data_IF_949740313680
#
_entry.id   IF_949740313680
#
_cell.length_a   1.000
_cell.length_b   1.000
_cell.length_c   1.000
_cell.angle_alpha   90.00
_cell.angle_beta   90.00
_cell.angle_gamma   90.00
#
_symmetry.space_group_name_H-M   'P 1'
#
loop_
_entity.id
_entity.type
_entity.pdbx_description
1 polymer ?
#
# COMPACT_ATOMS: atom_id res chain seq x y z
N UNK A 1 1.41 30.01 11.82
CA UNK A 1 2.56 29.94 11.59
C UNK A 1 3.13 28.17 11.98
N UNK A 2 3.21 27.26 10.67
CA UNK A 2 3.49 26.02 11.22
C UNK A 2 5.15 25.65 11.64
N UNK A 3 4.82 25.17 12.70
CA UNK A 3 6.35 24.53 13.71
C UNK A 3 6.79 24.18 13.41
N UNK A 4 8.24 23.87 13.28
CA UNK A 4 9.24 23.02 12.55
C UNK A 4 8.99 21.91 12.17
N UNK A 5 8.69 21.53 13.81
CA UNK A 5 8.32 19.97 13.56
C UNK A 5 7.24 19.31 12.94
N UNK A 6 6.21 20.30 12.56
CA UNK A 6 4.80 20.41 11.73
C UNK A 6 5.47 19.93 9.93
N UNK A 7 6.70 20.88 9.61
CA UNK A 7 7.19 20.79 8.35
C UNK A 7 8.09 19.87 8.20
N UNK A 8 8.93 19.03 9.23
CA UNK A 8 9.30 17.87 9.19
C UNK A 8 8.68 16.32 8.96
N UNK A 9 7.54 16.37 9.89
CA UNK A 9 6.56 15.02 9.63
C UNK A 9 6.19 15.82 8.00
N UNK A 10 5.06 16.73 7.41
CA UNK A 10 5.05 16.18 6.45
C UNK A 10 6.29 16.28 5.52
N UNK A 11 7.56 16.62 5.29
CA UNK A 11 8.48 15.59 4.71
C UNK A 11 9.00 14.12 4.72
N UNK A 12 9.27 13.76 5.82
CA UNK A 12 8.65 12.72 6.43
C UNK A 12 7.84 11.12 5.74
N UNK A 13 6.85 12.00 5.73
CA UNK A 13 5.63 11.88 5.09
C UNK A 13 5.33 11.10 3.84
N UNK A 14 6.23 12.69 3.31
CA UNK A 14 6.09 12.53 1.84
C UNK A 14 7.15 11.63 0.82
N UNK A 15 8.35 11.50 2.35
CA UNK A 15 9.83 10.70 1.63
C UNK A 15 8.62 9.67 1.97
N UNK A 16 8.76 8.80 2.93
CA UNK A 16 7.70 7.78 2.96
C UNK A 16 6.73 7.06 2.31
N UNK A 17 6.11 8.29 1.24
CA UNK A 17 5.27 7.63 -0.27
C UNK A 17 6.41 7.46 -1.32
N UNK A 18 7.44 7.50 -1.36
CA UNK A 18 8.69 7.01 -2.42
C UNK A 18 9.49 5.46 -2.05
N UNK A 19 9.96 5.62 -0.53
CA UNK A 19 10.48 4.78 0.15
C UNK A 19 9.92 4.14 1.03
N UNK A 20 8.81 3.79 1.83
CA UNK A 20 8.39 2.97 2.45
C UNK A 20 7.90 1.55 1.56
N UNK A 21 8.21 0.50 1.84
CA UNK A 21 8.58 -0.90 1.97
C UNK A 21 7.44 -1.16 1.15
N UNK A 22 6.93 -1.33 0.56
CA UNK A 22 5.65 -2.80 -0.36
C UNK A 22 5.56 -3.95 0.26
N UNK A 23 4.27 -4.09 1.66
CA UNK A 23 4.51 -4.72 2.12
C UNK A 23 3.69 -6.21 1.45
N UNK A 24 4.07 -7.10 0.93
CA UNK A 24 4.13 -8.32 0.37
C UNK A 24 3.23 -9.25 1.18
N UNK A 25 2.58 -10.47 0.28
CA UNK A 25 2.76 -11.87 1.60
C UNK A 25 3.95 -12.54 0.94
N UNK A 26 4.27 -13.13 2.56
CA UNK A 26 5.47 -13.63 3.03
C UNK A 26 5.87 -15.35 2.34
N UNK A 27 5.60 -15.17 0.85
CA UNK A 27 5.75 -16.51 -0.08
C UNK A 27 6.89 -16.12 -1.14
N UNK A 28 7.69 -15.30 -0.78
CA UNK A 28 8.39 -15.26 -2.11
C UNK A 28 8.45 -14.65 -3.25
N UNK A 29 7.32 -13.79 -3.63
CA UNK A 29 6.40 -13.85 -4.77
C UNK A 29 6.99 -12.43 -4.74
N UNK A 30 7.09 -11.67 -3.79
CA UNK A 30 7.87 -10.04 -4.09
C UNK A 30 8.26 -9.29 -5.50
N UNK A 31 9.50 -9.74 -5.76
CA UNK A 31 10.05 -9.66 -6.95
C UNK A 31 9.28 -9.86 -8.57
N UNK A 32 7.95 -10.16 -8.60
CA UNK A 32 7.26 -10.59 -9.42
C UNK A 32 6.12 -9.88 -9.43
N UNK A 33 6.12 -9.03 -8.71
CA UNK A 33 5.05 -7.81 -8.51
C UNK A 33 5.22 -7.00 -9.80
N UNK A 34 4.58 -6.76 -10.62
CA UNK A 34 4.07 -6.06 -11.47
C UNK A 34 4.59 -4.68 -11.54
N UNK A 35 5.20 -4.35 -12.26
CA UNK A 35 6.12 -2.96 -12.52
C UNK A 35 5.17 -1.80 -12.30
N UNK A 36 4.05 -1.65 -13.34
CA UNK A 36 3.03 -1.00 -13.31
C UNK A 36 2.25 -0.75 -12.35
N UNK A 37 1.83 -1.77 -10.92
CA UNK A 37 1.24 -1.70 -9.84
C UNK A 37 2.05 -1.02 -9.34
N UNK A 38 3.57 -1.24 -8.99
CA UNK A 38 4.73 -0.60 -7.59
C UNK A 38 4.25 1.18 -7.89
N UNK A 39 4.38 1.38 -9.86
CA UNK A 39 4.21 2.76 -9.57
C UNK A 39 2.41 3.30 -9.22
N UNK A 40 1.29 2.09 -9.14
CA UNK A 40 0.00 2.21 -8.70
C UNK A 40 0.21 2.57 -7.13
N UNK A 41 0.70 2.08 -6.62
CA UNK A 41 1.10 1.95 -4.78
C UNK A 41 1.68 3.76 -4.84
N UNK A 42 2.98 4.27 -5.31
CA UNK A 42 3.21 5.30 -5.35
C UNK A 42 2.50 6.43 -5.43
N UNK A 43 1.76 6.58 -6.46
CA UNK A 43 1.18 7.25 -7.11
C UNK A 43 -0.59 7.39 -5.92
N UNK A 44 -0.93 6.62 -5.53
CA UNK A 44 -1.82 6.13 -4.41
C UNK A 44 -1.56 6.60 -2.99
N UNK A 45 -0.12 6.53 -2.92
CA UNK A 45 0.15 7.16 -1.50
C UNK A 45 0.20 8.48 -1.22
N UNK A 46 0.51 9.23 -2.82
CA UNK A 46 0.85 10.76 -2.63
C UNK A 46 -0.81 11.41 -2.31
N UNK A 47 -1.33 10.62 -3.07
CA UNK A 47 -3.23 10.52 -3.44
C UNK A 47 -3.38 10.71 -1.89
N UNK A 48 -2.98 9.95 -0.79
CA UNK A 48 -3.47 9.79 0.05
C UNK A 48 -3.05 10.48 1.21
N UNK A 49 -1.49 10.88 1.23
CA UNK A 49 -0.90 12.15 1.79
C UNK A 49 -1.75 13.45 1.43
N UNK A 50 -1.88 13.67 0.54
CA UNK A 50 -2.64 15.19 0.29
C UNK A 50 -4.21 14.74 1.22
N UNK A 51 -4.90 13.66 1.07
CA UNK A 51 -6.17 13.48 1.74
C UNK A 51 -5.73 13.77 3.40
N UNK A 52 -4.45 13.07 3.84
CA UNK A 52 -4.39 13.30 5.22
C UNK A 52 -3.97 14.67 5.53
N UNK A 53 -3.57 15.35 4.56
CA UNK A 53 -3.33 16.90 4.69
C UNK A 53 -4.54 17.62 4.92
N UNK A 54 -5.53 17.14 4.66
CA UNK A 54 -6.97 17.33 4.44
C UNK A 54 -7.68 17.20 5.83
N UNK A 55 -7.36 16.66 6.33
CA UNK A 55 -8.49 15.65 7.60
C UNK A 55 -8.64 14.64 7.85
N UNK A 56 -8.21 13.88 6.66
CA UNK A 56 -9.30 12.33 6.64
C UNK A 56 -7.99 11.60 7.42
N UNK A 57 -8.58 10.50 7.94
CA UNK A 57 -7.40 9.63 8.49
C UNK A 57 -6.53 8.83 7.25
N UNK A 58 -5.27 8.68 7.72
CA UNK A 58 -4.25 7.93 6.69
C UNK A 58 -4.60 6.28 7.35
N UNK A 59 -4.41 5.88 5.25
CA UNK A 59 -4.32 4.30 5.70
C UNK A 59 -4.36 3.91 4.84
N UNK A 60 -3.95 2.69 4.50
CA UNK A 60 -3.74 1.73 2.97
C UNK A 60 -4.28 2.36 2.04
N UNK A 61 -3.77 1.78 0.88
CA UNK A 61 -4.06 2.19 -0.52
C UNK A 61 -4.87 0.77 -1.37
N UNK A 62 -5.83 1.13 -2.34
CA UNK A 62 -6.24 0.12 -2.78
C UNK A 62 -5.18 -0.77 -3.97
N UNK A 63 -4.42 -0.22 -4.53
CA UNK A 63 -3.21 -0.63 -4.57
C UNK A 63 -1.85 -1.55 -3.93
N UNK A 64 -2.01 -1.07 -2.62
CA UNK A 64 -0.76 -1.94 -1.86
C UNK A 64 -2.09 -3.51 -0.96
N UNK A 65 -3.35 -3.08 -1.12
CA UNK A 65 -4.13 -4.17 -0.68
C UNK A 65 -4.06 -5.41 -2.02
N UNK A 66 -4.09 -4.89 -3.26
CA UNK A 66 -4.09 -5.78 -4.28
C UNK A 66 -2.52 -6.23 -4.55
N UNK A 67 -1.26 -5.72 -4.64
CA UNK A 67 0.18 -6.31 -4.05
C UNK A 67 0.21 -7.37 -3.56
N UNK A 68 -0.46 -7.03 -2.14
CA UNK A 68 -0.28 -7.75 -0.97
C UNK A 68 -1.61 -9.26 -1.44
N UNK A 69 -3.05 -9.13 -2.01
CA UNK A 69 -3.27 -10.18 -2.00
C UNK A 69 -3.04 -10.89 -3.27
N UNK A 70 -2.55 -10.64 -4.39
CA UNK A 70 -1.75 -10.60 -5.77
C UNK A 70 -0.89 -11.49 -5.18
N UNK A 71 0.19 -11.62 -4.31
CA UNK A 71 1.35 -12.32 -4.10
C UNK A 71 0.85 -13.17 -2.54
N UNK A 72 -0.09 -12.91 -2.29
CA UNK A 72 -1.17 -14.22 -1.24
C UNK A 72 -1.34 -14.75 -2.28
N UNK A 73 -2.22 -14.59 -3.04
CA UNK A 73 -2.73 -15.71 -4.04
C UNK A 73 -1.85 -16.73 -4.91
N UNK A 74 -0.36 -15.98 -5.24
CA UNK A 74 0.33 -16.65 -5.74
C UNK A 74 1.04 -17.97 -5.01
N UNK A 75 0.99 -17.51 -3.40
CA UNK A 75 1.98 -18.57 -2.79
C UNK A 75 0.52 -19.69 -2.06
N UNK A 76 -0.78 -19.17 -2.08
CA UNK A 76 -1.87 -20.07 -1.65
C UNK A 76 -2.85 -19.97 -2.01
N UNK A 77 -4.25 -20.54 -2.53
CA UNK A 77 -5.54 -20.49 -2.54
C UNK A 77 -6.16 -19.32 -1.62
N UNK A 78 -6.65 -18.24 -2.05
CA UNK A 78 -7.30 -17.52 -1.07
C UNK A 78 -9.19 -18.10 -0.86
N UNK A 79 -9.53 -18.07 -0.03
CA UNK A 79 -10.34 -18.18 0.83
C UNK A 79 -11.71 -17.40 0.24
N UNK A 80 -12.97 -18.39 -0.30
CA UNK A 80 -13.89 -17.56 -1.03
C UNK A 80 -14.70 -15.55 -0.62
N UNK A 81 -13.87 -15.14 0.34
CA UNK A 81 -14.47 -14.08 0.83
C UNK A 81 -13.01 -12.95 0.41
N UNK A 82 -11.63 -13.35 0.77
CA UNK A 82 -10.63 -12.73 0.19
C UNK A 82 -10.39 -12.81 -1.27
N UNK A 83 -10.99 -13.61 -1.72
CA UNK A 83 -10.99 -14.39 -3.44
C UNK A 83 -12.23 -12.70 -3.82
N UNK A 84 -13.21 -12.48 -3.63
CA UNK A 84 -13.98 -11.88 -3.66
C UNK A 84 -13.19 -10.22 -3.52
N UNK A 85 -12.74 -10.09 -1.98
CA UNK A 85 -11.64 -8.88 -1.73
C UNK A 85 -10.70 -8.31 -2.92
N UNK A 86 -10.11 -9.54 -3.31
CA UNK A 86 -9.13 -9.37 -4.46
C UNK A 86 -9.68 -8.85 -5.73
N UNK A 87 -10.63 -9.74 -6.44
CA UNK A 87 -10.98 -9.70 -7.50
C UNK A 87 -12.04 -7.83 -7.76
N UNK A 88 -12.24 -7.26 -6.34
CA UNK A 88 -12.73 -6.10 -6.26
C UNK A 88 -12.17 -5.25 -6.17
N UNK A 89 -10.50 -5.19 -5.70
CA UNK A 89 -9.88 -4.20 -5.39
C UNK A 89 -8.54 -4.26 -6.65
N UNK A 90 -8.44 -5.70 -7.78
CA UNK A 90 -7.78 -5.72 -8.47
C UNK A 90 -8.61 -4.81 -9.61
N UNK A 91 -10.34 -5.22 -9.65
CA UNK A 91 -11.12 -4.48 -10.74
C UNK A 91 -10.50 -2.58 -10.70
N UNK A 92 -10.59 -2.15 -9.45
CA UNK A 92 -10.89 -0.78 -9.07
C UNK A 92 -9.30 -0.17 -9.53
N UNK A 93 -8.21 -1.24 -9.55
CA UNK A 93 -6.58 -0.77 -9.46
C UNK A 93 -6.73 -0.71 -10.87
N UNK A 94 -6.61 -1.99 -11.58
CA UNK A 94 -6.72 -2.12 -12.66
C UNK A 94 -7.34 -1.01 -13.95
N UNK A 95 -8.76 -1.24 -13.27
CA UNK A 95 -9.37 0.08 -13.94
C UNK A 95 -9.11 1.46 -13.89
N UNK A 96 -8.54 1.70 -13.13
CA UNK A 96 -7.75 3.43 -12.82
C UNK A 96 -6.77 3.55 -13.00
N UNK A 97 -5.84 2.85 -13.69
CA UNK A 97 -4.42 2.90 -13.39
C UNK A 97 -3.84 2.15 -14.73
N UNK A 98 -4.34 0.67 -15.36
CA UNK A 98 -3.95 0.15 -16.18
C UNK A 98 -4.65 -0.01 -17.22
N UNK A 99 -5.86 0.22 -17.13
CA UNK A 99 -6.63 0.44 -18.71
C UNK A 99 -6.60 1.52 -19.27
N UNK A 100 -6.30 2.62 -18.72
CA UNK A 100 -5.68 3.74 -19.68
C UNK A 100 -4.32 3.51 -20.71
N UNK A 101 -3.46 2.66 -20.66
CA UNK A 101 -2.28 2.51 -20.27
C UNK A 101 -2.36 1.62 -21.75
N UNK A 102 -3.09 0.20 -21.55
CA UNK A 102 -3.09 -0.64 -22.37
C UNK A 102 -4.15 -0.99 -23.34
N UNK A 103 -5.67 0.10 -23.06
CA UNK A 103 -6.56 -0.58 -23.51
C UNK A 103 -7.22 -1.66 -23.19
N UNK A 104 -7.16 -2.06 -21.85
CA UNK A 104 -7.30 -3.51 -22.03
C UNK A 104 -8.63 -3.30 -20.18
N UNK A 105 -9.49 -3.73 -20.48
CA UNK A 105 -9.99 -3.80 -19.29
C UNK A 105 -10.21 -4.84 -18.63
N UNK A 106 -11.08 -5.23 -17.16
CA UNK A 106 -11.09 -6.35 -16.48
C UNK A 106 -11.49 -7.14 -17.22
N UNK A 107 -12.20 -8.27 -17.65
CA UNK A 107 -12.85 -9.01 -17.66
C UNK A 107 -13.92 -9.57 -17.10
N UNK A 108 -15.31 -8.95 -18.12
CA UNK A 108 -16.97 -9.10 -16.96
C UNK A 108 -16.85 -10.47 -16.25
N UNK A 109 -16.38 -11.48 -16.68
CA UNK A 109 -16.49 -13.25 -15.99
C UNK A 109 -15.96 -12.99 -14.41
N UNK A 110 -14.98 -12.36 -14.39
CA UNK A 110 -14.31 -12.36 -13.08
C UNK A 110 -14.56 -10.84 -12.34
N UNK A 111 -14.91 -9.40 -12.40
CA UNK A 111 -15.34 -7.86 -12.74
C UNK A 111 -15.90 -8.42 -10.90
N UNK A 112 -15.47 -8.13 -10.04
CA UNK A 112 -16.34 -7.85 -9.34
C UNK A 112 -16.49 -6.26 -8.57
N UNK A 113 -17.85 -5.73 -8.68
CA UNK A 113 -18.54 -4.11 -8.50
C UNK A 113 -18.74 -4.27 -7.27
N UNK A 114 -18.80 -4.61 -5.85
CA UNK A 114 -19.30 -4.72 -5.04
C UNK A 114 -18.64 -5.50 -3.83
N UNK A 115 -18.66 -5.44 -2.58
CA UNK A 115 -18.28 -6.13 -1.37
C UNK A 115 -19.32 -5.60 -0.59
N UNK A 116 -20.00 -7.12 0.37
CA UNK A 116 -21.00 -6.91 1.47
C UNK A 116 -20.08 -5.88 2.45
N UNK A 117 -20.69 -5.79 3.54
CA UNK A 117 -20.01 -5.21 5.21
C UNK A 117 -18.97 -5.51 5.54
N UNK A 118 -19.49 -7.10 5.69
CA UNK A 118 -18.07 -7.60 6.31
C UNK A 118 -16.61 -7.75 5.36
N UNK A 119 -17.39 -8.07 4.27
CA UNK A 119 -15.87 -7.98 3.05
C UNK A 119 -14.85 -6.87 2.99
N UNK A 120 -15.78 -5.97 3.15
CA UNK A 120 -15.38 -4.17 3.17
C UNK A 120 -14.71 -4.13 4.62
N UNK A 121 -15.26 -4.48 5.95
CA UNK A 121 -14.58 -4.21 6.90
C UNK A 121 -13.53 -5.23 7.13
N UNK A 122 -13.07 -6.37 6.18
CA UNK A 122 -11.74 -6.82 6.23
C UNK A 122 -10.56 -6.40 5.35
N UNK A 123 -11.05 -5.78 4.24
CA UNK A 123 -10.53 -4.93 3.59
C UNK A 123 -9.98 -3.56 4.08
N UNK A 124 -10.78 -3.15 4.67
CA UNK A 124 -10.06 -1.95 5.46
C UNK A 124 -9.80 -1.96 6.59
N UNK A 125 -9.34 -3.38 7.53
CA UNK A 125 -8.68 -3.74 8.51
C UNK A 125 -7.23 -4.24 7.84
N UNK A 126 -7.25 -4.63 6.46
CA UNK A 126 -6.20 -5.42 5.60
C UNK A 126 -5.15 -3.89 5.14
N UNK A 127 -6.15 -2.85 5.04
CA UNK A 127 -5.01 -1.51 4.36
C UNK A 127 -4.61 -0.95 5.77
N UNK A 128 -6.06 -0.49 6.49
CA UNK A 128 -4.71 -0.75 8.06
C UNK A 128 -3.86 -0.80 8.81
N UNK A 129 -3.56 -2.51 8.43
CA UNK A 129 -2.33 -3.15 9.03
C UNK A 129 -1.49 -2.96 7.80
N UNK A 130 -1.67 -2.82 6.26
CA UNK A 130 -0.83 -2.58 5.83
C UNK A 130 -0.04 -1.31 5.95
N UNK A 131 -0.84 -0.45 5.72
CA UNK A 131 -0.49 1.16 6.16
C UNK A 131 0.72 1.26 7.77
N UNK A 132 0.21 0.45 8.77
CA UNK A 132 0.84 0.38 9.88
C UNK A 132 2.24 0.02 9.97
N UNK A 133 2.01 -1.39 8.88
CA UNK A 133 3.48 -1.94 8.68
C UNK A 133 4.38 -1.93 7.84
N UNK A 134 4.00 -0.79 7.12
CA UNK A 134 5.08 0.21 6.31
C UNK A 134 5.67 1.52 7.43
N UNK A 135 4.66 1.81 8.03
CA UNK A 135 5.25 3.12 8.71
C UNK A 135 6.09 2.70 9.77
N UNK A 136 5.84 1.49 10.32
CA UNK A 136 6.78 0.99 11.46
C UNK A 136 7.97 0.54 10.99
N UNK A 137 7.98 0.36 9.62
CA UNK A 137 9.50 -0.31 9.35
C UNK A 137 10.19 0.88 8.80
N UNK A 138 10.03 1.93 8.34
CA UNK A 138 10.47 2.98 8.18
C UNK A 138 10.97 3.41 9.34
N UNK A 139 10.23 3.65 10.85
CA UNK A 139 10.21 4.20 12.00
C UNK A 139 11.78 3.23 12.30
N UNK A 140 11.40 1.98 12.26
CA UNK A 140 12.51 1.42 13.08
C UNK A 140 14.02 1.19 11.69
N UNK A 141 13.82 1.91 10.74
CA UNK A 141 14.94 1.97 9.67
C UNK A 141 15.58 3.34 10.08
N UNK A 142 15.01 4.34 10.59
CA UNK A 142 15.26 5.77 10.77
C UNK A 142 16.01 5.51 12.61
N UNK A 143 15.48 4.56 13.20
CA UNK A 143 15.91 4.39 14.33
C UNK A 143 17.29 3.79 14.41
N UNK A 144 17.59 2.64 13.36
CA UNK A 144 18.67 1.61 13.38
C UNK A 144 19.86 2.47 12.82
N UNK A 145 19.65 3.73 11.54
CA UNK A 145 20.67 4.69 11.08
C UNK A 145 20.95 5.58 12.09
N UNK A 146 19.87 6.04 12.68
CA UNK A 146 20.87 6.82 14.06
C UNK A 146 21.42 6.27 15.09
N UNK A 147 21.04 4.82 15.53
CA UNK A 147 22.26 4.13 16.10
C UNK A 147 23.23 4.18 15.75
N UNK A 148 23.29 3.48 14.54
CA UNK A 148 24.51 3.35 13.38
C UNK A 148 25.43 4.78 13.71
N UNK A 149 25.20 5.32 13.49
CA UNK A 149 25.85 6.98 13.26
C UNK A 149 26.22 7.51 14.80
N UNK A 150 25.85 7.10 15.95
CA UNK A 150 26.03 7.57 17.26
C UNK A 150 27.39 6.55 17.68
N UNK A 151 27.00 5.34 17.03
CA UNK A 151 28.46 4.31 17.10
C UNK A 151 29.97 4.75 16.68
N UNK A 152 29.09 4.93 15.29
CA UNK A 152 30.63 5.74 14.59
C UNK A 152 30.98 6.85 14.88
N UNK A 153 30.32 7.78 15.55
CA UNK A 153 30.70 9.07 15.83
C UNK A 153 31.78 9.00 17.55
N UNK A 154 31.29 7.67 17.79
CA UNK A 154 31.95 7.34 19.46
C UNK A 154 33.79 6.49 19.03
N UNK A 155 33.27 6.17 17.89
CA UNK A 155 34.78 5.31 17.50
C UNK A 155 36.08 6.60 16.56
#
# INVERSE_FOLDING_TARGET
>A
MNTPKTVEKGISEIVGCLTDPIIVFPGGWGEDLPEWLKSAITLERLAMNIRALRGELPTGTDAEACAYLNTASLAQPLGHDWTKIYLYIATKVYEKWRTKESGVTMPEDIRVESLNDEQMRDLNRLKAWLYQKRTTARQDKDRAERQQKKQEEAE
#
